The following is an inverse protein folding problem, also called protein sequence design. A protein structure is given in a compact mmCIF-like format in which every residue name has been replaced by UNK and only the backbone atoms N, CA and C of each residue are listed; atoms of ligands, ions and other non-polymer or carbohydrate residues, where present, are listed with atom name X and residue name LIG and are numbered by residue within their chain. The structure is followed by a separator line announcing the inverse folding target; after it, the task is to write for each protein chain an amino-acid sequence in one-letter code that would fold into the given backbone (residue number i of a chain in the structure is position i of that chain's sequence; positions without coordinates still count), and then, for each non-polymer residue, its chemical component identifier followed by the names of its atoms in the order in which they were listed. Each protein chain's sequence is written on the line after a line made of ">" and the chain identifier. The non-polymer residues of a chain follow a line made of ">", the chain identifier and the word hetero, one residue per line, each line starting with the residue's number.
data_IF_924851092978
#
_entry.id   IF_924851092978
#
_cell.length_a   1.000
_cell.length_b   1.000
_cell.length_c   1.000
_cell.angle_alpha   90.00
_cell.angle_beta   90.00
_cell.angle_gamma   90.00
#
_symmetry.space_group_name_H-M   'P 1'
#
loop_
_entity.id
_entity.type
_entity.pdbx_description
1 polymer ?
#
# COMPACT_ATOMS: atom_id res chain seq x y z
N UNK A 1 16.67 -34.77 -38.14
CA UNK A 1 15.32 -35.19 -37.84
C UNK A 1 14.40 -34.09 -37.88
N UNK A 2 13.46 -34.47 -38.54
CA UNK A 2 12.89 -33.38 -38.74
C UNK A 2 11.56 -33.28 -37.39
N UNK A 3 11.89 -32.63 -36.71
CA UNK A 3 11.07 -32.51 -35.25
C UNK A 3 9.99 -31.88 -35.83
N UNK A 4 9.47 -30.94 -36.61
CA UNK A 4 8.51 -30.15 -36.93
C UNK A 4 7.23 -31.42 -37.93
N UNK A 5 7.53 -32.22 -38.75
CA UNK A 5 7.40 -33.13 -38.99
C UNK A 5 6.66 -33.84 -37.97
N UNK A 6 7.13 -34.85 -36.99
CA UNK A 6 6.75 -35.12 -35.46
C UNK A 6 5.63 -34.36 -35.08
N UNK A 7 6.07 -33.70 -34.89
CA UNK A 7 5.53 -32.71 -34.03
C UNK A 7 3.64 -32.32 -34.88
N UNK A 8 3.78 -32.55 -35.70
CA UNK A 8 2.81 -32.25 -37.05
C UNK A 8 1.71 -33.22 -37.02
N UNK A 9 2.29 -34.64 -36.74
CA UNK A 9 1.91 -35.86 -36.79
C UNK A 9 1.13 -36.23 -35.63
N UNK A 10 1.60 -36.05 -34.62
CA UNK A 10 0.99 -36.18 -33.04
C UNK A 10 -0.12 -35.19 -32.98
N UNK A 11 0.09 -34.35 -33.76
CA UNK A 11 -0.98 -33.16 -33.39
C UNK A 11 -2.46 -33.46 -34.17
N UNK A 12 -2.08 -34.44 -35.24
CA UNK A 12 -2.90 -34.79 -36.48
C UNK A 12 -3.51 -36.36 -35.71
N UNK A 13 -2.75 -36.87 -34.99
CA UNK A 13 -3.01 -38.26 -33.93
C UNK A 13 -3.95 -37.52 -33.01
N UNK A 14 -3.78 -36.42 -32.37
CA UNK A 14 -4.64 -35.73 -31.14
C UNK A 14 -6.15 -35.77 -31.67
N UNK A 15 -6.02 -34.70 -32.61
CA UNK A 15 -7.05 -34.58 -33.52
C UNK A 15 -8.53 -35.61 -34.04
N UNK A 16 -7.24 -36.63 -34.20
CA UNK A 16 -8.54 -38.15 -34.39
C UNK A 16 -8.65 -38.84 -33.29
N UNK A 17 -7.91 -38.57 -31.98
CA UNK A 17 -8.18 -39.08 -30.86
C UNK A 17 -9.85 -38.24 -30.21
N UNK A 18 -9.72 -36.88 -30.23
CA UNK A 18 -10.78 -36.12 -30.22
C UNK A 18 -11.79 -36.13 -30.56
N UNK A 19 -11.94 -36.80 -32.43
CA UNK A 19 -13.30 -36.98 -33.11
C UNK A 19 -13.58 -38.29 -32.40
N UNK A 20 -12.96 -39.06 -31.99
CA UNK A 20 -13.32 -40.49 -31.48
C UNK A 20 -13.79 -40.70 -29.50
N UNK A 21 -13.69 -39.22 -29.20
CA UNK A 21 -14.21 -38.87 -27.80
C UNK A 21 -15.83 -39.12 -28.25
N UNK A 22 -15.83 -38.05 -28.98
CA UNK A 22 -17.64 -37.36 -29.60
C UNK A 22 -18.30 -38.94 -29.66
N UNK A 23 -18.07 -39.74 -30.18
CA UNK A 23 -18.73 -41.30 -30.34
C UNK A 23 -18.37 -42.54 -29.95
N UNK A 24 -17.81 -42.35 -28.89
CA UNK A 24 -17.50 -43.36 -27.74
C UNK A 24 -18.61 -43.09 -26.28
N UNK A 25 -19.35 -44.16 -26.19
CA UNK A 25 -20.25 -44.19 -24.64
C UNK A 25 -19.37 -45.04 -23.44
N UNK A 26 -18.33 -45.68 -24.00
CA UNK A 26 -17.96 -46.68 -23.09
C UNK A 26 -16.67 -45.99 -21.78
N UNK A 27 -17.08 -46.15 -20.88
CA UNK A 27 -16.32 -45.13 -19.61
C UNK A 27 -14.43 -45.78 -19.98
N UNK A 28 -14.70 -47.38 -20.17
CA UNK A 28 -13.20 -47.66 -19.80
C UNK A 28 -12.22 -46.96 -21.44
N UNK A 29 -13.26 -47.00 -22.52
CA UNK A 29 -12.15 -46.36 -23.48
C UNK A 29 -11.89 -44.93 -23.56
N UNK A 30 -13.01 -44.10 -22.92
CA UNK A 30 -12.49 -43.13 -22.30
C UNK A 30 -11.12 -42.85 -21.95
N UNK A 31 -10.92 -43.61 -20.88
CA UNK A 31 -10.39 -43.64 -19.67
C UNK A 31 -8.64 -43.87 -20.79
N UNK A 32 -8.81 -44.82 -21.34
CA UNK A 32 -7.72 -45.36 -22.55
C UNK A 32 -7.30 -44.12 -23.38
N UNK A 33 -8.38 -43.44 -24.00
CA UNK A 33 -8.42 -42.13 -25.15
C UNK A 33 -7.35 -41.29 -24.03
N UNK A 34 -7.93 -41.04 -22.94
CA UNK A 34 -7.20 -39.82 -22.29
C UNK A 34 -5.84 -40.04 -21.64
N UNK A 35 -5.46 -41.03 -21.18
CA UNK A 35 -3.92 -41.45 -21.11
C UNK A 35 -3.20 -41.53 -22.17
N UNK A 36 -3.98 -41.63 -23.37
CA UNK A 36 -2.82 -41.84 -24.81
C UNK A 36 -2.91 -40.16 -25.42
N UNK A 37 -4.05 -39.28 -24.95
CA UNK A 37 -4.14 -37.74 -25.25
C UNK A 37 -2.56 -37.09 -24.12
N UNK A 38 -2.79 -37.66 -22.79
CA UNK A 38 -1.25 -37.03 -21.85
C UNK A 38 -0.17 -37.56 -22.86
N UNK A 39 -0.10 -38.52 -23.02
CA UNK A 39 1.32 -39.21 -23.81
C UNK A 39 1.52 -38.57 -24.97
N UNK A 40 0.47 -38.03 -25.69
CA UNK A 40 1.10 -37.43 -26.96
C UNK A 40 1.79 -35.83 -26.39
N UNK A 41 0.51 -35.43 -25.35
CA UNK A 41 0.84 -33.87 -25.01
C UNK A 41 2.16 -33.68 -24.89
N UNK A 42 2.66 -34.57 -23.55
CA UNK A 42 4.35 -34.93 -23.20
C UNK A 42 4.94 -35.15 -24.44
N UNK A 43 5.02 -35.94 -25.68
CA UNK A 43 5.42 -36.34 -26.62
C UNK A 43 5.87 -34.91 -26.83
N UNK A 44 4.84 -34.44 -27.87
CA UNK A 44 4.64 -33.14 -28.50
C UNK A 44 5.73 -32.00 -27.36
N UNK A 45 5.57 -31.63 -26.14
CA UNK A 45 6.50 -30.74 -25.12
C UNK A 45 7.81 -31.15 -25.70
N UNK A 46 8.36 -32.37 -25.23
CA UNK A 46 9.63 -32.88 -25.62
C UNK A 46 10.22 -32.75 -26.99
N UNK A 47 9.32 -33.02 -28.15
CA UNK A 47 9.93 -32.43 -29.36
C UNK A 47 10.32 -30.72 -29.58
N UNK A 48 8.84 -30.12 -28.89
CA UNK A 48 9.22 -28.66 -29.36
C UNK A 48 10.31 -28.24 -28.08
N UNK A 49 10.65 -28.85 -27.39
CA UNK A 49 11.93 -28.65 -26.73
C UNK A 49 13.41 -28.75 -27.58
N UNK A 50 13.58 -30.01 -27.72
CA UNK A 50 14.17 -30.69 -28.99
C UNK A 50 14.59 -29.82 -30.07
N UNK A 51 13.34 -29.30 -30.65
CA UNK A 51 13.54 -28.38 -31.44
C UNK A 51 14.10 -26.77 -31.78
N UNK A 52 13.49 -26.57 -30.47
CA UNK A 52 14.23 -25.15 -29.61
C UNK A 52 15.51 -25.71 -29.46
N UNK A 53 16.12 -26.72 -28.96
CA UNK A 53 17.30 -26.80 -28.48
C UNK A 53 18.45 -26.98 -29.78
N UNK A 54 17.99 -27.73 -30.51
CA UNK A 54 18.47 -27.86 -32.28
C UNK A 54 18.55 -26.43 -33.06
N UNK A 55 17.48 -25.61 -33.26
CA UNK A 55 17.76 -24.01 -33.29
C UNK A 55 19.11 -23.70 -33.12
N UNK A 56 19.02 -23.57 -31.73
CA UNK A 56 20.31 -23.63 -30.94
C UNK A 56 21.36 -23.25 -30.92
N UNK A 57 22.18 -24.26 -32.29
CA UNK A 57 23.41 -24.41 -32.29
C UNK A 57 23.79 -24.13 -34.06
N UNK A 58 22.66 -23.07 -34.18
CA UNK A 58 23.97 -22.14 -35.43
C UNK A 58 24.70 -21.61 -35.03
N UNK A 59 25.76 -21.41 -35.77
CA UNK A 59 27.31 -20.47 -35.69
C UNK A 59 26.96 -19.09 -35.69
N UNK A 60 27.64 -18.45 -34.95
CA UNK A 60 27.32 -16.91 -34.92
C UNK A 60 27.73 -16.54 -36.58
N UNK A 61 26.99 -15.89 -36.87
CA UNK A 61 27.12 -14.42 -37.62
C UNK A 61 27.58 -13.12 -37.23
N UNK A 62 28.50 -12.40 -37.12
CA UNK A 62 28.85 -11.37 -36.75
C UNK A 62 27.26 -10.49 -37.30
N UNK A 63 27.43 -9.81 -36.33
CA UNK A 63 26.87 -8.29 -36.37
C UNK A 63 25.67 -7.86 -37.02
N UNK A 64 24.48 -8.27 -35.41
CA UNK A 64 23.60 -7.32 -35.30
C UNK A 64 23.03 -7.83 -33.78
N UNK A 65 22.94 -6.64 -33.15
CA UNK A 65 22.34 -6.30 -31.73
C UNK A 65 20.92 -6.91 -31.88
N UNK A 66 20.47 -7.93 -31.34
CA UNK A 66 19.22 -8.46 -31.24
C UNK A 66 19.37 -9.45 -29.85
N UNK A 67 18.48 -8.84 -28.71
CA UNK A 67 17.99 -9.49 -27.77
C UNK A 67 18.88 -10.19 -26.91
N UNK A 68 19.63 -9.10 -25.82
CA UNK A 68 19.57 -9.50 -24.68
C UNK A 68 18.46 -10.18 -23.92
N UNK A 69 18.19 -11.55 -24.03
CA UNK A 69 17.35 -12.66 -22.96
C UNK A 69 17.66 -11.38 -21.53
N UNK A 70 16.38 -10.77 -20.68
CA UNK A 70 16.18 -10.61 -19.44
C UNK A 70 17.24 -11.29 -18.59
N UNK A 71 18.63 -10.70 -18.39
CA UNK A 71 19.49 -11.55 -17.29
C UNK A 71 19.15 -10.43 -16.49
N UNK A 72 18.98 -11.30 -14.85
CA UNK A 72 18.83 -10.74 -13.54
C UNK A 72 19.76 -9.82 -13.10
N UNK A 73 19.43 -9.12 -12.45
CA UNK A 73 20.26 -7.94 -11.41
C UNK A 73 21.74 -8.48 -10.99
N UNK A 74 21.57 -9.92 -10.76
CA UNK A 74 23.02 -10.76 -10.15
C UNK A 74 23.21 -10.61 -11.89
N UNK A 75 22.94 -11.69 -12.26
CA UNK A 75 23.55 -11.60 -13.82
C UNK A 75 24.37 -10.62 -14.34
N UNK A 76 23.61 -9.93 -14.16
CA UNK A 76 24.50 -8.30 -15.20
C UNK A 76 25.33 -7.91 -14.25
N UNK A 77 25.28 -7.75 -12.51
CA UNK A 77 26.52 -7.81 -12.17
C UNK A 77 27.84 -7.99 -11.93
N UNK A 78 27.37 -9.62 -11.94
CA UNK A 78 28.30 -10.54 -12.16
C UNK A 78 28.98 -10.73 -13.94
N UNK A 79 28.27 -9.77 -14.78
CA UNK A 79 29.15 -9.71 -15.96
C UNK A 79 29.90 -8.27 -15.76
N UNK A 80 29.30 -7.05 -15.53
CA UNK A 80 29.76 -6.23 -15.58
C UNK A 80 31.50 -6.22 -14.68
N UNK A 81 31.09 -6.80 -13.74
CA UNK A 81 32.42 -7.60 -12.69
C UNK A 81 33.13 -8.32 -13.32
N UNK A 82 32.86 -9.21 -14.23
CA UNK A 82 34.07 -9.93 -15.31
C UNK A 82 34.46 -8.94 -16.19
N UNK A 83 33.86 -8.82 -16.44
CA UNK A 83 34.05 -7.45 -17.73
C UNK A 83 35.14 -6.56 -17.65
N UNK A 84 34.93 -5.78 -16.00
CA UNK A 84 35.78 -4.65 -15.37
C UNK A 84 37.06 -5.48 -15.06
N UNK A 85 37.10 -6.91 -14.49
CA UNK A 85 38.73 -7.41 -14.16
C UNK A 85 39.11 -7.90 -15.39
N UNK A 86 38.32 -8.04 -16.41
CA UNK A 86 38.87 -8.31 -17.80
C UNK A 86 39.99 -7.04 -18.45
N UNK A 87 39.13 -5.90 -18.65
CA UNK A 87 39.76 -5.13 -18.62
C UNK A 87 41.07 -4.29 -17.91
N UNK A 88 40.84 -4.61 -16.62
CA UNK A 88 41.92 -4.21 -15.83
C UNK A 88 43.00 -5.25 -15.59
N UNK A 89 42.78 -6.41 -16.15
CA UNK A 89 44.08 -6.94 -16.32
C UNK A 89 44.26 -6.75 -17.77
N UNK A 90 44.01 -6.27 -18.70
CA UNK A 90 44.60 -5.55 -19.84
C UNK A 90 44.72 -4.76 -19.86
N UNK A 91 44.79 -3.91 -18.76
CA UNK A 91 45.97 -2.42 -18.86
C UNK A 91 44.89 -1.93 -19.54
N UNK A 92 43.45 -1.77 -19.54
CA UNK A 92 42.48 -1.14 -20.18
C UNK A 92 43.12 -0.38 -21.58
N UNK A 93 43.67 -1.19 -22.45
CA UNK A 93 43.88 -0.74 -23.71
C UNK A 93 42.49 -1.30 -24.48
N UNK A 94 42.11 -0.06 -25.02
CA UNK A 94 41.32 -0.18 -26.07
C UNK A 94 41.25 -0.08 -27.38
N UNK A 95 41.60 -1.16 -28.08
CA UNK A 95 42.35 -1.35 -29.30
C UNK A 95 41.10 -0.89 -30.07
N UNK A 96 41.09 0.31 -30.28
CA UNK A 96 40.85 1.19 -31.27
C UNK A 96 41.64 1.56 -32.52
N UNK A 97 41.75 1.39 -33.60
CA UNK A 97 42.58 1.67 -34.35
C UNK A 97 42.56 3.43 -35.42
N UNK A 98 42.42 4.34 -34.40
CA UNK A 98 42.24 5.75 -35.16
C UNK A 98 42.45 6.69 -33.46
N UNK A 99 43.47 7.09 -33.72
CA UNK A 99 43.37 7.86 -32.11
C UNK A 99 43.66 7.68 -30.89
N UNK A 100 44.43 8.52 -30.28
CA UNK A 100 44.91 8.71 -29.40
C UNK A 100 43.55 8.96 -28.34
N UNK A 101 42.72 8.56 -27.37
CA UNK A 101 41.23 8.83 -26.64
C UNK A 101 41.96 9.35 -25.29
N UNK A 102 41.54 10.66 -25.54
CA UNK A 102 41.76 11.41 -24.33
C UNK A 102 40.75 11.07 -23.07
N UNK A 103 40.62 11.42 -22.22
CA UNK A 103 39.92 11.66 -20.62
C UNK A 103 38.73 11.79 -20.93
N UNK A 104 38.30 12.75 -21.91
CA UNK A 104 37.11 12.75 -21.97
C UNK A 104 35.61 11.92 -23.18
N UNK A 105 36.92 11.00 -23.46
CA UNK A 105 36.52 9.89 -24.53
C UNK A 105 36.14 8.60 -23.79
N UNK A 106 37.50 8.48 -22.64
CA UNK A 106 37.46 7.61 -21.59
C UNK A 106 36.68 7.40 -20.47
N UNK A 107 35.79 8.48 -20.21
CA UNK A 107 34.80 8.56 -19.48
C UNK A 107 33.37 7.70 -19.85
N UNK A 108 33.72 7.24 -21.26
CA UNK A 108 32.81 6.02 -21.19
C UNK A 108 33.36 4.53 -20.44
N UNK A 109 34.36 4.56 -20.77
CA UNK A 109 35.20 3.41 -20.14
C UNK A 109 35.49 2.67 -18.78
N UNK A 110 35.17 3.93 -17.94
CA UNK A 110 35.42 3.71 -16.71
C UNK A 110 33.86 3.53 -16.52
N UNK A 111 33.05 2.37 -15.73
CA UNK A 111 31.59 2.11 -15.52
C UNK A 111 32.04 2.76 -14.13
N UNK A 112 30.87 3.80 -14.07
CA UNK A 112 30.51 4.20 -12.81
C UNK A 112 29.93 3.21 -12.33
N UNK A 113 30.48 3.15 -10.98
CA UNK A 113 29.66 2.28 -9.71
C UNK A 113 28.08 2.62 -9.97
N UNK A 114 27.47 1.66 -10.84
CA UNK A 114 26.29 1.84 -11.06
C UNK A 114 25.63 0.99 -9.83
N UNK A 115 25.93 1.53 -8.88
CA UNK A 115 24.98 0.51 -8.02
C UNK A 115 22.72 1.07 -8.11
N UNK A 116 23.17 0.16 -9.00
CA UNK A 116 21.34 -0.09 -9.82
C UNK A 116 20.43 -0.35 -8.51
N UNK A 117 20.89 -0.09 -6.62
CA UNK A 117 20.08 -0.09 -5.95
C UNK A 117 19.20 0.76 -5.39
N UNK A 118 18.44 1.44 -5.48
CA UNK A 118 17.60 2.59 -4.79
C UNK A 118 17.79 2.15 -3.30
N UNK A 119 18.44 2.79 -2.63
CA UNK A 119 18.89 2.75 -1.05
C UNK A 119 17.28 3.67 -0.32
N UNK A 120 16.11 2.76 -0.11
CA UNK A 120 14.73 3.12 0.37
C UNK A 120 15.78 3.98 1.74
N UNK A 121 15.50 4.57 2.35
CA UNK A 121 15.47 5.46 3.88
C UNK A 121 14.51 4.74 4.58
N UNK A 122 14.60 4.59 5.46
CA UNK A 122 13.38 3.88 6.19
C UNK A 122 12.19 4.87 6.83
N UNK A 123 11.61 5.49 5.83
CA UNK A 123 10.91 6.45 5.87
C UNK A 123 9.84 5.68 5.34
N UNK A 124 8.92 4.77 5.86
CA UNK A 124 7.46 4.15 5.91
C UNK A 124 6.47 5.21 6.20
N UNK A 125 5.75 5.68 5.27
CA UNK A 125 4.43 6.61 5.79
C UNK A 125 3.36 5.63 6.77
N UNK A 126 3.51 5.81 8.15
CA UNK A 126 3.08 4.43 8.43
C UNK A 126 1.13 5.06 8.15
N UNK A 127 0.22 3.94 8.27
CA UNK A 127 -1.08 4.15 8.30
C UNK A 127 -2.15 4.47 9.40
N UNK A 128 -2.76 5.19 9.28
CA UNK A 128 -3.74 5.71 10.51
C UNK A 128 -4.75 4.81 9.94
N UNK A 129 -5.12 3.96 8.83
CA UNK A 129 -6.04 3.02 8.05
C UNK A 129 -6.22 1.82 9.45
N UNK A 130 -5.52 1.74 9.47
CA UNK A 130 -5.28 0.46 10.76
C UNK A 130 -5.52 0.44 12.47
N UNK A 131 -6.22 1.83 12.06
CA UNK A 131 -6.72 2.75 13.74
C UNK A 131 -8.13 2.70 13.24
N UNK A 132 -8.86 2.43 11.65
CA UNK A 132 -10.37 2.86 12.10
C UNK A 132 -10.97 1.78 10.73
N UNK A 133 -12.16 1.76 10.59
CA UNK A 133 -12.99 1.05 10.19
C UNK A 133 -12.97 0.83 8.60
N UNK A 134 -12.23 0.74 7.31
CA UNK A 134 -11.78 0.60 5.94
C UNK A 134 -13.65 -0.22 5.22
N UNK A 135 -14.72 0.34 4.92
CA UNK A 135 -15.97 -0.13 3.99
C UNK A 135 -15.38 0.17 2.65
N UNK A 136 -15.50 -1.38 1.79
CA UNK A 136 -16.00 -0.83 0.41
C UNK A 136 -17.28 -0.77 -0.29
N UNK A 137 -17.24 -0.36 -0.92
CA UNK A 137 -18.49 0.59 -1.65
C UNK A 137 -18.39 0.66 -3.13
N UNK A 138 -19.21 0.24 -3.37
CA UNK A 138 -19.77 0.45 -5.13
C UNK A 138 -20.28 2.07 -5.53
N UNK A 139 -21.21 2.56 -4.93
CA UNK A 139 -22.03 3.61 -4.93
C UNK A 139 -20.87 4.62 -5.19
N UNK A 140 -21.42 5.50 -5.51
CA UNK A 140 -20.37 7.06 -5.72
C UNK A 140 -21.03 7.78 -4.52
N UNK A 141 -22.43 7.60 -4.10
CA UNK A 141 -23.36 8.48 -2.36
C UNK A 141 -24.12 6.96 -2.25
N UNK A 142 -23.88 7.35 -0.76
CA UNK A 142 -25.01 6.55 -0.01
C UNK A 142 -25.43 6.72 1.02
N UNK A 143 -25.94 5.99 1.90
CA UNK A 143 -26.60 6.16 2.97
C UNK A 143 -26.91 4.95 4.17
N UNK A 144 -25.79 5.31 5.64
CA UNK A 144 -25.98 4.22 6.22
C UNK A 144 -26.67 4.76 7.59
N UNK A 145 -27.41 3.36 8.62
CA UNK A 145 -28.38 4.14 9.13
C UNK A 145 -27.94 3.59 10.77
N UNK A 146 -27.25 4.71 11.27
CA UNK A 146 -26.86 3.72 13.03
C UNK A 146 -28.06 4.12 13.67
N UNK A 147 -28.39 2.85 14.55
CA UNK A 147 -28.83 2.84 15.92
C UNK A 147 -28.11 4.28 16.87
N UNK A 148 -29.24 5.12 17.42
CA UNK A 148 -28.05 5.75 18.33
C UNK A 148 -28.47 4.67 19.95
N UNK A 149 -27.42 4.71 20.45
CA UNK A 149 -27.74 4.74 21.65
C UNK A 149 -28.19 5.09 22.42
N UNK A 150 -29.57 4.87 23.52
CA UNK A 150 -30.01 5.38 23.87
C UNK A 150 -30.35 4.14 25.30
N UNK A 151 -30.00 5.02 26.57
CA UNK A 151 -30.03 4.14 27.82
C UNK A 151 -31.28 3.40 28.06
N UNK A 152 -31.54 2.08 28.30
CA UNK A 152 -32.79 1.36 28.54
C UNK A 152 -32.92 2.32 29.64
N UNK A 153 -34.90 2.78 29.63
CA UNK A 153 -35.10 3.04 30.96
C UNK A 153 -35.75 2.01 31.45
N UNK A 154 -35.78 1.06 31.13
CA UNK A 154 -36.27 -0.34 31.36
C UNK A 154 -37.97 -0.40 31.23
N UNK A 155 -38.44 -1.68 31.55
CA UNK A 155 -39.92 -1.49 31.85
C UNK A 155 -40.85 -0.99 33.20
N UNK A 156 -42.04 -0.30 33.20
CA UNK A 156 -42.19 0.08 34.16
C UNK A 156 -42.76 -1.51 34.98
N UNK A 157 -43.83 -1.05 35.87
CA UNK A 157 -44.62 -2.08 36.72
C UNK A 157 -45.82 -1.71 36.12
N UNK A 158 -46.61 -2.67 35.74
CA UNK A 158 -48.39 -2.68 35.49
C UNK A 158 -49.15 -3.48 36.68
N UNK A 159 -49.20 -2.80 36.93
CA UNK A 159 -50.70 -3.19 38.05
C UNK A 159 -51.65 -3.95 37.35
N UNK A 160 -52.38 -4.95 37.82
CA UNK A 160 -53.61 -5.90 37.28
C UNK A 160 -54.58 -4.89 36.29
N UNK A 161 -55.25 -5.38 35.09
CA UNK A 161 -55.88 -4.49 34.66
C UNK A 161 -55.49 -3.05 34.13
N UNK A 162 -54.26 -2.70 34.20
CA UNK A 162 -53.74 -1.53 34.03
C UNK A 162 -53.33 -1.52 32.69
N UNK A 163 -53.50 -0.15 31.75
CA UNK A 163 -52.69 0.21 30.24
C UNK A 163 -51.29 0.00 30.52
N UNK A 164 -50.55 -0.84 29.35
CA UNK A 164 -49.53 -0.55 29.45
C UNK A 164 -48.50 0.56 29.14
N UNK A 165 -47.86 1.30 30.07
CA UNK A 165 -47.18 3.18 29.32
C UNK A 165 -46.41 2.23 28.10
N UNK A 166 -46.14 3.48 27.13
CA UNK A 166 -45.83 3.29 25.75
C UNK A 166 -44.35 4.24 26.29
N UNK A 167 -43.45 3.05 25.24
CA UNK A 167 -41.89 3.15 25.67
C UNK A 167 -41.70 4.19 24.51
N UNK A 168 -40.74 4.58 24.48
CA UNK A 168 -40.02 5.52 23.49
C UNK A 168 -39.46 4.72 22.19
N UNK A 169 -39.41 5.41 21.41
CA UNK A 169 -38.95 4.48 20.03
C UNK A 169 -37.65 4.58 19.72
N UNK A 170 -36.86 3.62 19.14
CA UNK A 170 -35.36 3.79 18.72
C UNK A 170 -35.06 4.49 18.05
N UNK A 171 -33.95 5.48 18.22
CA UNK A 171 -33.73 6.41 17.04
C UNK A 171 -32.61 5.91 16.31
N UNK A 172 -32.77 6.66 14.64
CA UNK A 172 -31.64 6.39 14.22
C UNK A 172 -31.04 7.57 13.35
N UNK A 173 -29.68 7.26 13.56
CA UNK A 173 -29.07 8.64 12.65
C UNK A 173 -28.61 8.11 11.65
N UNK A 174 -28.37 8.64 10.11
CA UNK A 174 -28.33 8.88 9.01
C UNK A 174 -26.59 9.05 9.01
N UNK A 175 -25.41 7.90 8.29
CA UNK A 175 -24.32 8.26 8.18
C UNK A 175 -24.40 8.30 6.43
N UNK A 176 -23.99 9.49 6.02
CA UNK A 176 -23.73 9.71 4.57
C UNK A 176 -22.55 9.29 4.24
N UNK A 177 -22.11 9.22 2.79
CA UNK A 177 -21.27 9.03 1.99
C UNK A 177 -21.17 9.95 1.08
N UNK A 178 -20.40 10.56 0.52
CA UNK A 178 -19.59 10.90 -0.87
C UNK A 178 -18.71 10.36 -1.48
N UNK A 179 -18.02 9.44 -2.02
CA UNK A 179 -17.02 9.35 -2.58
C UNK A 179 -16.24 10.40 -3.64
N UNK A 180 -15.19 10.90 -3.34
CA UNK A 180 -14.56 11.55 -4.28
C UNK A 180 -13.47 11.04 -4.95
N UNK A 181 -12.89 11.33 -6.27
CA UNK A 181 -11.93 10.93 -7.12
C UNK A 181 -10.53 11.95 -6.32
N UNK A 182 -9.63 11.09 -6.09
CA UNK A 182 -8.29 11.89 -5.42
C UNK A 182 -6.91 11.12 -6.62
N UNK A 183 -5.97 11.84 -7.12
CA UNK A 183 -5.34 11.33 -7.55
C UNK A 183 -4.22 12.49 -8.00
N UNK A 184 -2.85 11.74 -8.58
CA UNK A 184 -2.39 12.88 -9.16
C UNK A 184 -1.37 12.30 -10.23
N UNK A 185 -0.88 12.99 -11.11
CA UNK A 185 0.29 12.36 -11.70
C UNK A 185 1.98 13.27 -11.55
N UNK A 186 2.83 12.17 -11.88
CA UNK A 186 4.07 11.85 -12.11
C UNK A 186 4.93 12.06 -13.57
N UNK A 187 5.65 12.70 -13.33
CA UNK A 187 6.62 12.38 -14.99
C UNK A 187 7.81 11.62 -15.07
N UNK A 188 8.76 11.10 -15.71
CA UNK A 188 10.45 10.92 -15.33
C UNK A 188 10.15 10.55 -17.09
N UNK A 189 11.69 10.82 -17.22
CA UNK A 189 11.99 10.85 -18.66
C UNK A 189 12.53 9.66 -19.36
N UNK A 190 11.78 9.30 -20.64
CA UNK A 190 12.10 7.70 -21.07
C UNK A 190 13.38 7.46 -20.63
N UNK A 191 14.82 8.36 -21.44
CA UNK A 191 15.83 7.80 -20.95
C UNK A 191 16.28 7.20 -19.46
N UNK A 192 15.84 7.79 -18.68
CA UNK A 192 15.98 7.00 -16.94
C UNK A 192 14.98 6.24 -17.26
N UNK A 193 13.53 5.69 -17.54
CA UNK A 193 13.25 4.37 -17.35
C UNK A 193 13.95 3.10 -18.15
N UNK A 194 14.70 4.01 -19.10
CA UNK A 194 14.98 2.70 -20.14
C UNK A 194 16.26 2.21 -19.38
N UNK A 195 17.41 3.07 -19.10
CA UNK A 195 18.72 3.10 -18.04
C UNK A 195 18.39 1.72 -17.08
N UNK A 196 17.10 1.99 -16.52
CA UNK A 196 16.82 1.76 -14.92
C UNK A 196 15.68 1.15 -14.91
N UNK A 197 15.05 0.37 -15.46
CA UNK A 197 13.95 0.03 -16.25
C UNK A 197 13.13 -0.64 -14.96
N UNK A 198 13.50 -1.54 -14.36
CA UNK A 198 12.59 -2.15 -12.92
C UNK A 198 12.24 -1.22 -11.90
N UNK A 199 13.91 -0.98 -11.56
CA UNK A 199 13.69 -0.25 -9.91
C UNK A 199 13.18 0.87 -10.15
N UNK A 200 13.49 1.59 -11.48
CA UNK A 200 12.71 3.07 -11.48
C UNK A 200 11.14 2.85 -11.11
N UNK A 201 10.63 1.97 -11.66
CA UNK A 201 9.29 2.04 -12.08
C UNK A 201 8.96 1.49 -10.33
N UNK A 202 9.32 0.47 -10.29
CA UNK A 202 9.03 0.25 -8.90
C UNK A 202 9.08 1.25 -7.49
N UNK A 203 10.11 1.83 -7.53
CA UNK A 203 10.33 3.08 -6.78
C UNK A 203 9.33 4.13 -7.17
N UNK A 204 9.03 4.95 -8.33
CA UNK A 204 7.55 5.32 -8.53
C UNK A 204 6.45 4.65 -8.37
N UNK A 205 5.83 3.72 -8.27
CA UNK A 205 5.18 2.99 -7.72
C UNK A 205 4.68 2.90 -6.07
N UNK A 206 5.96 2.43 -5.14
CA UNK A 206 6.31 2.58 -4.20
C UNK A 206 5.45 4.02 -3.12
N UNK A 207 6.78 4.97 -4.04
CA UNK A 207 6.11 6.72 -3.92
C UNK A 207 4.55 7.24 -3.77
N UNK A 208 4.53 6.68 -4.73
CA UNK A 208 3.10 7.21 -4.93
C UNK A 208 1.67 6.43 -3.88
N UNK A 209 2.21 5.32 -3.43
CA UNK A 209 1.39 4.31 -2.90
C UNK A 209 2.05 4.59 -1.37
N UNK A 210 2.75 5.69 -1.07
CA UNK A 210 2.86 6.15 -0.39
C UNK A 210 1.98 7.83 0.13
N UNK A 211 2.06 8.29 -0.89
CA UNK A 211 1.04 9.58 -1.25
C UNK A 211 -0.31 9.01 -1.02
N UNK A 212 -0.88 7.71 -1.24
CA UNK A 212 -2.30 7.19 -1.23
C UNK A 212 -2.18 7.04 0.20
N UNK A 213 -1.37 6.54 0.62
CA UNK A 213 -1.35 6.57 2.52
C UNK A 213 -1.57 7.67 3.11
N UNK A 214 -0.90 8.69 2.73
CA UNK A 214 -0.86 10.14 3.38
C UNK A 214 -2.26 11.13 2.93
N UNK A 215 -2.81 10.50 1.94
CA UNK A 215 -3.98 10.99 1.49
C UNK A 215 -5.32 10.69 2.55
N UNK A 216 -4.92 9.45 2.44
CA UNK A 216 -6.02 8.68 3.53
C UNK A 216 -6.08 9.30 4.99
N UNK A 217 -4.34 9.13 5.18
CA UNK A 217 -4.36 9.57 7.11
C UNK A 217 -4.53 11.30 7.04
N UNK A 218 -4.69 11.88 6.24
CA UNK A 218 -5.05 13.40 5.98
C UNK A 218 -7.17 13.33 6.38
N UNK A 219 -7.21 12.67 5.51
CA UNK A 219 -8.76 12.57 5.57
C UNK A 219 -9.33 12.13 6.83
N UNK A 220 -8.41 10.63 7.41
CA UNK A 220 -9.11 10.68 8.64
C UNK A 220 -8.79 11.28 9.81
N UNK A 221 -7.61 12.06 9.65
CA UNK A 221 -7.23 13.01 10.92
C UNK A 221 -8.43 14.81 10.71
N UNK A 222 -8.80 14.80 9.20
CA UNK A 222 -9.56 16.16 9.24
C UNK A 222 -11.04 15.85 9.17
N UNK A 223 -11.50 13.94 9.49
CA UNK A 223 -12.89 13.80 9.92
C UNK A 223 -12.58 13.55 11.15
N UNK A 224 -11.70 13.32 11.88
CA UNK A 224 -11.70 13.18 13.44
C UNK A 224 -11.80 14.76 14.17
N UNK A 225 -10.70 15.58 13.52
CA UNK A 225 -11.00 17.33 13.66
C UNK A 225 -12.28 17.72 13.57
N UNK A 226 -12.91 17.24 12.55
CA UNK A 226 -14.83 17.52 12.10
C UNK A 226 -15.77 17.91 13.45
N UNK A 227 -15.37 16.38 14.19
CA UNK A 227 -15.97 16.32 15.09
C UNK A 227 -16.12 17.50 16.10
N UNK A 228 -15.21 18.38 16.65
CA UNK A 228 -15.01 18.99 17.43
C UNK A 228 -14.05 18.65 18.29
N UNK A 229 -13.05 20.08 18.27
CA UNK A 229 -12.05 20.07 19.78
C UNK A 229 -12.58 20.16 21.14
N UNK A 230 -11.62 19.17 21.85
CA UNK A 230 -11.79 20.03 23.50
C UNK A 230 -10.11 19.75 24.27
N UNK A 231 -10.07 20.90 24.91
CA UNK A 231 -8.77 21.18 24.98
C UNK A 231 -8.79 20.40 26.30
N UNK A 232 -7.04 19.75 25.89
CA UNK A 232 -6.85 18.60 27.17
C UNK A 232 -5.13 19.65 27.87
N UNK A 233 -5.67 19.91 29.12
CA UNK A 233 -4.28 20.88 29.86
C UNK A 233 -3.79 19.96 30.81
N UNK A 234 -4.21 18.78 31.05
CA UNK A 234 -3.94 18.10 32.39
C UNK A 234 -3.89 17.03 32.20
N UNK A 235 -3.61 15.26 33.47
CA UNK A 235 -3.59 14.25 33.62
C UNK A 235 -5.25 14.01 33.63
N UNK A 236 -5.57 14.97 34.44
CA UNK A 236 -7.25 14.80 34.96
C UNK A 236 -8.02 14.75 33.83
N UNK A 237 -7.65 15.92 32.81
CA UNK A 237 -9.13 16.29 31.61
C UNK A 237 -8.40 14.56 30.83
N UNK A 238 -7.62 14.48 30.44
CA UNK A 238 -7.51 12.87 30.08
C UNK A 238 -8.22 11.73 30.71
N UNK A 239 -8.11 11.75 31.88
CA UNK A 239 -9.04 10.76 32.71
C UNK A 239 -10.27 10.75 32.86
N UNK A 240 -10.96 12.11 32.40
CA UNK A 240 -12.05 12.49 32.53
C UNK A 240 -12.70 12.52 31.11
N UNK A 241 -11.95 12.54 30.12
CA UNK A 241 -12.48 12.34 28.79
C UNK A 241 -12.31 10.58 28.59
N UNK A 242 -11.62 10.24 28.97
CA UNK A 242 -11.34 8.75 28.63
C UNK A 242 -12.55 7.83 29.12
N UNK A 243 -13.20 8.32 30.79
CA UNK A 243 -14.27 8.23 31.58
C UNK A 243 -15.42 8.37 30.92
N UNK A 244 -15.66 9.68 29.88
CA UNK A 244 -16.74 9.78 29.40
C UNK A 244 -17.34 8.89 28.19
N UNK A 245 -16.07 8.45 27.69
CA UNK A 245 -16.40 7.59 26.68
C UNK A 245 -17.67 6.18 27.15
N UNK A 246 -17.64 6.04 28.04
CA UNK A 246 -18.82 5.12 28.48
C UNK A 246 -17.94 3.55 28.56
N UNK A 247 -18.66 2.59 29.50
CA UNK A 247 -17.55 1.61 29.82
C UNK A 247 -17.14 0.63 28.28
N UNK A 248 -18.37 0.62 27.33
CA UNK A 248 -18.00 -0.25 25.78
C UNK A 248 -17.35 0.38 25.15
N UNK A 249 -16.75 1.84 25.03
CA UNK A 249 -15.49 1.68 24.55
C UNK A 249 -14.17 2.08 25.29
N UNK A 250 -14.28 2.10 26.69
CA UNK A 250 -13.30 1.92 27.50
C UNK A 250 -12.06 0.85 26.89
N UNK A 251 -13.31 -0.07 26.76
CA UNK A 251 -12.60 -1.63 26.56
C UNK A 251 -11.97 -1.58 25.46
N UNK A 252 -12.10 -0.87 24.40
CA UNK A 252 -11.43 -1.09 23.18
C UNK A 252 -10.47 0.18 22.75
N UNK A 253 -10.28 1.09 24.04
CA UNK A 253 -10.07 2.91 23.58
C UNK A 253 -8.11 2.55 23.83
N UNK A 254 -8.19 3.33 23.14
CA UNK A 254 -6.36 3.75 22.83
C UNK A 254 -6.58 5.18 22.59
N UNK A 255 -5.18 5.65 22.56
CA UNK A 255 -4.69 7.29 22.64
C UNK A 255 -3.68 7.13 21.52
N UNK A 256 -4.21 7.78 20.88
CA UNK A 256 -3.99 7.57 19.12
C UNK A 256 -2.87 9.42 19.38
N UNK A 257 -1.22 9.54 19.14
CA UNK A 257 -1.35 10.79 19.04
C UNK A 257 -0.11 11.11 17.88
N UNK A 258 0.71 11.64 17.57
CA UNK A 258 1.76 12.35 17.30
C UNK A 258 3.32 12.26 18.21
N UNK A 259 4.25 12.41 17.78
CA UNK A 259 5.22 13.07 18.40
C UNK A 259 5.71 13.91 19.56
N UNK A 260 5.12 14.93 18.96
CA UNK A 260 4.64 16.33 19.80
C UNK A 260 3.47 15.87 21.39
N UNK A 261 2.30 14.92 20.77
CA UNK A 261 1.85 14.54 22.09
C UNK A 261 2.51 13.77 22.55
N UNK A 262 3.44 12.66 22.32
CA UNK A 262 3.98 11.67 22.96
C UNK A 262 5.01 11.91 23.41
N UNK A 263 5.62 13.29 23.42
CA UNK A 263 6.60 13.89 23.96
C UNK A 263 5.88 15.06 25.57
N UNK A 264 4.63 15.37 25.28
CA UNK A 264 3.76 16.44 26.70
C UNK A 264 3.48 14.82 27.12
N UNK A 265 2.99 13.80 26.69
CA UNK A 265 2.37 12.10 27.54
C UNK A 265 4.04 11.69 28.53
N UNK A 266 5.18 11.93 28.12
CA UNK A 266 6.00 11.67 28.28
C UNK A 266 6.39 12.32 29.50
N UNK A 267 6.08 13.73 29.90
CA UNK A 267 6.46 14.82 30.68
C UNK A 267 5.43 14.45 32.09
N UNK A 268 4.57 13.56 31.81
CA UNK A 268 3.42 13.12 32.95
C UNK A 268 3.80 12.30 33.81
N UNK A 269 3.94 13.15 35.38
CA UNK A 269 4.34 12.14 36.43
C UNK A 269 3.31 12.18 37.14
N UNK A 270 2.88 10.86 38.28
CA UNK A 270 2.32 10.88 39.18
C UNK A 270 2.70 11.98 40.73
N UNK A 271 2.35 11.97 41.54
CA UNK A 271 2.81 12.99 43.04
C UNK A 271 3.80 12.13 43.87
N UNK A 272 4.10 10.83 43.43
CA UNK A 272 6.10 10.34 43.87
C UNK A 272 6.77 10.53 42.43
N UNK A 273 6.48 11.55 41.88
CA UNK A 273 7.87 12.09 40.49
C UNK A 273 7.65 11.12 39.85
N UNK A 274 7.10 10.14 39.62
CA UNK A 274 7.17 8.83 38.67
C UNK A 274 6.17 8.73 37.25
N UNK A 275 6.83 8.50 36.02
CA UNK A 275 6.40 8.87 34.85
C UNK A 275 5.44 7.92 34.52
N UNK A 276 4.14 8.45 33.98
CA UNK A 276 2.91 7.91 33.89
C UNK A 276 2.82 6.91 32.09
N UNK A 277 3.99 7.35 31.64
CA UNK A 277 3.84 6.48 30.63
C UNK A 277 4.93 5.78 30.42
N UNK A 278 4.70 4.05 30.40
CA UNK A 278 5.51 3.14 30.31
C UNK A 278 5.66 2.23 29.53
N UNK A 279 6.44 1.32 28.80
CA UNK A 279 6.34 0.30 27.98
C UNK A 279 5.28 -0.64 27.98
N UNK A 280 4.69 -1.26 26.78
CA UNK A 280 3.95 -2.52 27.19
C UNK A 280 4.22 -3.66 27.12
N UNK A 281 4.12 -4.39 28.44
CA UNK A 281 5.16 -5.50 28.51
C UNK A 281 4.57 -7.00 27.67
N UNK A 282 3.12 -6.50 26.84
CA UNK A 282 2.88 -7.64 26.32
C UNK A 282 3.04 -7.37 24.79
N UNK A 283 3.42 -6.24 24.50
CA UNK A 283 3.73 -5.89 23.09
C UNK A 283 4.98 -5.46 22.92
N UNK A 284 6.17 -5.73 22.77
CA UNK A 284 6.98 -4.80 22.66
C UNK A 284 6.99 -3.66 21.72
N UNK A 285 7.60 -2.53 22.03
CA UNK A 285 7.74 -0.95 21.26
C UNK A 285 6.40 -0.13 21.20
N UNK A 286 5.23 -0.43 21.92
CA UNK A 286 4.46 0.23 22.45
C UNK A 286 4.09 0.81 23.51
N UNK A 287 3.61 1.68 24.08
CA UNK A 287 3.64 2.68 24.95
C UNK A 287 2.30 2.49 25.88
N UNK A 288 2.23 2.39 26.85
CA UNK A 288 0.79 2.61 27.75
C UNK A 288 0.85 3.64 28.81
N UNK A 289 -0.34 3.89 28.58
CA UNK A 289 -0.59 5.11 29.96
C UNK A 289 -1.11 4.56 31.12
N UNK A 290 -0.40 4.53 32.13
CA UNK A 290 -0.93 3.81 33.48
C UNK A 290 -1.39 5.14 34.66
N UNK A 291 -2.42 4.70 34.66
CA UNK A 291 -3.45 5.72 35.58
C UNK A 291 -3.90 5.17 36.64
N UNK A 292 -3.37 4.86 37.88
CA UNK A 292 -4.32 3.73 39.10
C UNK A 292 -4.43 2.31 38.38
N UNK A 293 -5.59 2.05 38.60
CA UNK A 293 -5.95 0.66 37.86
C UNK A 293 -6.00 0.44 36.35
N UNK A 294 -6.09 2.02 35.97
CA UNK A 294 -6.08 2.19 34.61
C UNK A 294 -5.49 2.11 33.56
N UNK A 295 -5.21 1.20 32.16
CA UNK A 295 -3.91 1.33 31.39
C UNK A 295 -4.88 1.20 30.18
N UNK A 296 -3.93 2.42 29.45
CA UNK A 296 -4.63 3.14 27.99
C UNK A 296 -3.49 2.62 27.15
N UNK A 297 -3.59 1.58 26.50
CA UNK A 297 -2.40 1.84 25.17
C UNK A 297 -2.37 3.13 24.35
N UNK A 298 -1.66 3.42 24.29
CA UNK A 298 -0.99 4.39 23.20
C UNK A 298 -0.24 4.11 22.06
N UNK A 299 -0.34 4.90 20.80
CA UNK A 299 -0.24 4.74 19.83
C UNK A 299 0.30 6.03 18.72
N UNK A 300 1.93 6.57 18.53
CA UNK A 300 2.20 7.52 18.33
C UNK A 300 2.68 7.04 16.85
N UNK A 301 2.44 8.41 16.09
CA UNK A 301 2.42 8.56 14.50
C UNK A 301 3.44 9.95 14.44
N UNK A 302 4.28 9.66 13.04
CA UNK A 302 5.11 10.69 13.00
C UNK A 302 4.41 12.23 13.11
N UNK A 303 4.83 13.45 12.93
CA UNK A 303 3.83 14.48 12.64
C UNK A 303 3.89 14.98 11.18
N UNK A 304 4.22 13.92 10.20
CA UNK A 304 4.06 14.38 8.91
C UNK A 304 2.54 13.27 8.46
N UNK A 305 2.49 12.35 9.71
CA UNK A 305 1.05 11.80 9.51
C UNK A 305 -0.25 12.34 9.94
N UNK A 306 0.42 12.77 11.18
CA UNK A 306 -0.42 13.48 12.20
C UNK A 306 -0.65 14.84 12.96
N UNK A 307 -0.87 15.87 11.73
CA UNK A 307 -0.09 17.10 12.35
C UNK A 307 -0.72 17.90 13.40
N UNK A 308 0.47 18.24 13.96
CA UNK A 308 -0.17 19.51 15.15
C UNK A 308 -0.55 20.86 14.91
N UNK A 309 -1.46 21.62 14.99
CA UNK A 309 -1.69 22.46 14.61
C UNK A 309 -1.29 23.84 15.74
N UNK A 310 -0.19 24.23 15.05
CA UNK A 310 1.01 24.91 15.65
C UNK A 310 1.48 24.61 16.87
N UNK A 311 1.32 25.20 18.28
CA UNK A 311 1.75 24.52 19.81
C UNK A 311 0.52 23.61 20.04
N UNK A 312 -0.36 23.27 19.39
CA UNK A 312 -1.25 21.69 19.79
C UNK A 312 -1.17 20.50 19.00
N UNK A 313 -1.05 19.79 19.92
CA UNK A 313 -0.44 18.65 19.55
C UNK A 313 -1.91 17.40 19.70
N UNK A 314 -2.33 16.91 18.68
CA UNK A 314 -3.52 16.28 18.41
C UNK A 314 -3.63 14.72 19.55
N UNK A 315 -4.64 14.19 20.29
CA UNK A 315 -4.35 13.34 21.21
C UNK A 315 -6.10 12.44 21.26
N UNK A 316 -6.25 12.02 20.08
CA UNK A 316 -7.38 11.15 20.03
C UNK A 316 -7.43 10.17 20.89
N UNK A 317 -8.55 10.45 22.08
CA UNK A 317 -8.63 9.23 22.94
C UNK A 317 -10.15 8.45 22.82
N UNK A 318 -9.99 6.93 22.36
CA UNK A 318 -11.27 6.66 22.09
C UNK A 318 -11.23 5.44 21.41
N UNK A 319 -11.75 4.58 20.85
CA UNK A 319 -11.92 3.86 19.71
C UNK A 319 -12.09 4.10 18.00
N UNK A 320 -10.88 4.64 17.54
CA UNK A 320 -11.12 5.18 16.53
C UNK A 320 -12.06 4.44 15.14
N UNK A 321 -12.01 2.85 15.43
CA UNK A 321 -12.39 1.79 14.95
C UNK A 321 -13.92 1.91 14.64
N UNK A 322 -14.35 2.39 15.31
CA UNK A 322 -15.63 2.26 16.01
C UNK A 322 -16.70 4.10 15.51
N UNK A 323 -15.58 4.54 15.38
CA UNK A 323 -15.69 6.39 15.69
C UNK A 323 -15.98 6.91 14.18
N UNK A 324 -14.60 6.13 13.23
CA UNK A 324 -14.73 6.67 11.80
C UNK A 324 -14.20 5.24 11.06
N UNK A 325 -14.83 5.76 9.82
CA UNK A 325 -15.27 4.68 8.42
C UNK A 325 -14.31 5.38 7.66
N UNK A 326 -14.11 4.77 7.14
CA UNK A 326 -13.21 5.06 5.70
C UNK A 326 -13.57 4.34 4.47
N UNK A 327 -14.39 4.75 3.61
CA UNK A 327 -15.04 4.22 2.72
C UNK A 327 -14.16 4.32 1.09
N UNK A 328 -14.01 3.24 0.65
CA UNK A 328 -13.47 3.07 -0.72
C UNK A 328 -14.13 2.43 -1.33
N UNK A 329 -14.47 3.06 -2.32
CA UNK A 329 -15.29 2.41 -3.74
C UNK A 329 -14.17 1.73 -4.63
N UNK A 330 -12.78 2.09 -5.23
CA UNK A 330 -11.93 1.48 -5.86
C UNK A 330 -10.39 1.91 -4.94
N UNK A 331 -10.06 0.44 -4.54
CA UNK A 331 -8.42 0.55 -3.97
C UNK A 331 -7.70 1.79 -5.21
N UNK A 332 -6.40 1.82 -4.57
CA UNK A 332 -5.59 2.79 -5.29
C UNK A 332 -5.42 2.36 -6.83
N UNK A 333 -4.98 2.97 -7.63
CA UNK A 333 -4.58 2.51 -9.26
C UNK A 333 -4.08 3.45 -10.18
N UNK A 334 -2.68 3.02 -10.20
CA UNK A 334 -1.32 3.40 -10.60
C UNK A 334 -1.60 2.86 -12.58
N UNK A 335 -1.50 3.94 -13.21
CA UNK A 335 -1.33 4.05 -14.96
C UNK A 335 -0.58 4.41 -15.51
N UNK A 336 0.37 3.81 -16.14
CA UNK A 336 1.41 4.66 -17.03
C UNK A 336 1.32 4.91 -18.72
N UNK A 337 1.49 5.56 -18.98
CA UNK A 337 1.43 6.47 -20.45
C UNK A 337 2.44 7.35 -20.96
N UNK A 338 3.34 7.22 -22.31
CA UNK A 338 4.20 7.62 -22.91
C UNK A 338 3.32 8.70 -23.86
N UNK A 339 2.32 8.87 -24.28
CA UNK A 339 1.69 9.86 -24.94
C UNK A 339 0.98 10.66 -25.01
N UNK A 340 0.38 10.96 -23.16
CA UNK A 340 -0.66 11.81 -22.30
C UNK A 340 -0.18 13.00 -22.05
N UNK A 341 -0.79 14.08 -23.00
CA UNK A 341 -0.60 15.21 -22.21
C UNK A 341 -1.01 15.77 -21.09
N UNK A 342 -0.63 16.50 -20.51
CA UNK A 342 -0.89 16.83 -18.82
C UNK A 342 -0.61 18.26 -18.20
N UNK A 343 -1.72 18.76 -17.94
CA UNK A 343 -0.65 20.07 -17.46
C UNK A 343 -1.90 21.36 -18.65
N UNK A 344 -1.83 22.84 -18.64
CA UNK A 344 -1.96 23.63 -19.97
C UNK A 344 -0.90 25.05 -19.83
N UNK A 345 -0.84 25.34 -21.16
CA UNK A 345 0.26 26.69 -21.04
C UNK A 345 1.53 26.09 -20.74
N UNK A 346 2.78 27.11 -20.02
CA UNK A 346 3.89 26.94 -20.35
C UNK A 346 4.69 25.44 -19.09
N UNK A 347 3.94 25.07 -18.54
CA UNK A 347 3.73 23.92 -17.32
C UNK A 347 3.10 22.40 -18.11
N UNK A 348 2.83 22.37 -19.51
CA UNK A 348 1.97 21.77 -20.18
C UNK A 348 3.47 20.03 -19.95
N UNK A 349 3.04 19.30 -19.48
CA UNK A 349 3.81 18.12 -20.02
C UNK A 349 3.41 17.26 -21.03
N UNK A 350 3.88 16.94 -22.39
CA UNK A 350 3.75 16.55 -23.36
C UNK A 350 4.60 15.16 -23.15
N UNK A 351 4.01 14.33 -23.24
CA UNK A 351 4.74 12.76 -23.32
C UNK A 351 5.39 12.10 -24.37
N UNK A 352 4.95 12.55 -25.57
CA UNK A 352 5.24 12.40 -26.95
C UNK A 352 6.19 13.52 -27.05
N UNK A 353 5.80 14.72 -27.28
CA UNK A 353 7.21 16.00 -27.27
C UNK A 353 8.70 15.77 -26.47
N UNK A 354 8.26 15.33 -25.28
CA UNK A 354 9.07 15.55 -24.42
C UNK A 354 9.96 14.25 -23.98
N UNK A 355 9.98 13.33 -24.65
CA UNK A 355 10.16 12.11 -24.13
C UNK A 355 10.03 11.55 -22.59
N UNK A 356 8.55 11.77 -22.26
CA UNK A 356 8.47 11.20 -21.10
C UNK A 356 7.21 9.94 -20.57
N UNK A 357 7.65 9.51 -19.77
CA UNK A 357 6.50 8.15 -19.11
C UNK A 357 6.07 9.16 -18.11
N UNK A 358 4.49 9.11 -17.97
CA UNK A 358 3.65 9.64 -16.99
C UNK A 358 2.99 8.53 -15.94
N UNK A 359 3.09 8.48 -14.92
CA UNK A 359 2.18 7.66 -14.10
C UNK A 359 1.33 8.40 -13.82
N UNK A 360 0.15 8.29 -13.36
CA UNK A 360 -1.09 8.84 -12.60
C UNK A 360 -1.49 7.55 -11.87
N UNK A 361 -1.58 8.04 -10.50
CA UNK A 361 -2.16 7.38 -9.37
C UNK A 361 -3.54 7.83 -9.43
N UNK A 362 -4.36 7.05 -8.99
CA UNK A 362 -6.11 7.63 -8.64
C UNK A 362 -6.73 6.77 -7.50
N UNK A 363 -7.07 7.41 -6.39
CA UNK A 363 -7.93 7.01 -5.67
C UNK A 363 -9.73 6.62 -5.20
N UNK A 364 -10.53 6.43 -4.75
CA UNK A 364 -11.79 6.88 -4.88
C UNK A 364 -12.45 6.38 -3.51
N UNK A 365 -12.25 7.80 -2.61
CA UNK A 365 -12.40 7.37 -1.11
C UNK A 365 -13.24 8.65 -0.70
N UNK A 366 -13.72 8.53 0.76
CA UNK A 366 -14.36 9.19 1.72
C UNK A 366 -14.21 8.95 3.18
N UNK A 367 -13.90 9.58 4.04
CA UNK A 367 -14.24 9.22 5.42
C UNK A 367 -15.30 10.14 6.09
N UNK A 368 -15.90 9.62 6.78
CA UNK A 368 -17.29 10.14 7.41
C UNK A 368 -17.15 9.47 8.95
N UNK A 369 -17.54 10.22 10.21
CA UNK A 369 -17.56 10.20 11.67
C UNK A 369 -18.43 9.10 11.54
N UNK A 370 -18.98 7.15 11.52
CA UNK A 370 -19.69 6.67 12.20
C UNK A 370 -20.66 6.80 13.57
N UNK A 371 -19.83 6.78 14.79
CA UNK A 371 -20.25 6.94 15.79
C UNK A 371 -19.63 8.27 16.70
N UNK A 372 -19.83 9.29 16.70
CA UNK A 372 -19.26 10.29 17.28
C UNK A 372 -19.40 9.78 19.02
N UNK A 373 -19.67 8.83 19.78
CA UNK A 373 -19.50 8.85 21.14
C UNK A 373 -18.17 8.16 20.90
N UNK A 374 -17.43 7.31 20.25
CA UNK A 374 -16.62 6.20 19.99
C UNK A 374 -15.38 7.14 20.76
N UNK A 375 -14.69 8.17 20.46
CA UNK A 375 -13.85 8.76 20.87
C UNK A 375 -14.00 10.46 20.85
N UNK A 376 -12.74 10.79 21.51
CA UNK A 376 -12.74 12.12 22.03
C UNK A 376 -11.38 12.65 20.91
N UNK A 377 -11.47 14.18 20.11
CA UNK A 377 -10.46 14.80 19.78
C UNK A 377 -10.01 15.71 20.41
N UNK A 378 -8.96 15.40 20.97
CA UNK A 378 -8.45 16.49 22.30
C UNK A 378 -7.25 17.19 21.47
N UNK A 379 -6.90 18.31 21.94
CA UNK A 379 -5.77 19.31 21.77
C UNK A 379 -4.83 19.94 23.13
N UNK A 380 -3.84 19.12 22.97
CA UNK A 380 -2.70 19.78 24.07
C UNK A 380 -1.99 20.69 23.49
N UNK A 381 -1.68 22.20 24.10
CA UNK A 381 -0.57 22.75 24.12
C UNK A 381 0.58 22.49 24.75
N UNK A 382 1.24 21.92 23.83
CA UNK A 382 3.12 21.87 23.94
C UNK A 382 3.66 22.84 24.80
N UNK A 383 3.87 23.98 24.43
CA UNK A 383 4.27 25.20 25.17
C UNK A 383 4.10 25.47 26.46
N UNK A 384 2.83 24.70 27.19
CA UNK A 384 2.53 24.82 28.47
C UNK A 384 3.33 24.19 29.26
N UNK A 385 4.05 23.03 28.76
CA UNK A 385 4.46 21.76 29.38
C UNK A 385 5.95 22.09 29.51
N UNK A 386 6.46 23.17 28.81
CA UNK A 386 7.65 23.54 29.45
C UNK A 386 8.22 25.24 30.31
N UNK A 387 7.29 24.58 31.47
CA UNK A 387 7.19 25.65 32.49
C UNK A 387 7.01 25.00 33.71
#
# INVERSE_FOLDING_TARGET
>A
MDFMKKINDLRAEKTGLLAQIETVEDEAKLGEIADRMEAINASIANYERLARESQGSAQPVENAPQNAGKMTAEERRAKAVKDLASAARQGFKVTNAAGAVNTTDSGYAVPEDIEAQIYHTRAEVPSLLDEVTVKNVTAKTGRRTLRRRTGGNGFATVGEAAKFPVLGTPQYIPVNYEIEKRGGVTAATAEVVTYSDEEITADIVDWMSGESRATANRLIAATAKAKGTTAIASLDDVIKAWIGLGKAFRAVSKIVTNEDGLAWLSTLKDKNDRFLLTPNPSVPGQMQLCVGPHIIPVVDYDNDTLASDGTKAPLLIGSLKDGVVYWQKKGFAIKQSDTAVVGTGDNQLNAYEQDLVLWRGSQWDDCTTWDAEAFIYGEVDTAAAAG
#
